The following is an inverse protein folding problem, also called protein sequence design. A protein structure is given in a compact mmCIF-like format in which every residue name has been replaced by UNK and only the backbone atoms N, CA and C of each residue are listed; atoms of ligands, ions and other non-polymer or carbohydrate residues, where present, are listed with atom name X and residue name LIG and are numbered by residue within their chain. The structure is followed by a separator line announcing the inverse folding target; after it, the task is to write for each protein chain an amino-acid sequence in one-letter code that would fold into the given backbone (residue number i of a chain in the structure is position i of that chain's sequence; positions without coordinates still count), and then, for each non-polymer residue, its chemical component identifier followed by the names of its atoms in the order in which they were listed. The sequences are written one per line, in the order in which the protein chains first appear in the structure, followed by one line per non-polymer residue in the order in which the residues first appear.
data_IF_454713875310
#
_entry.id   IF_454713875310
#
_cell.length_a   1.000
_cell.length_b   1.000
_cell.length_c   1.000
_cell.angle_alpha   90.00
_cell.angle_beta   90.00
_cell.angle_gamma   90.00
#
_symmetry.space_group_name_H-M   'P 1'
#
loop_
_entity.id
_entity.type
_entity.pdbx_description
1 polymer ?
#
# COMPACT_ATOMS: atom_id res chain seq x y z
N UNK A 1 32.63 66.99 31.27
CA UNK A 1 34.08 66.90 29.60
C UNK A 1 33.28 65.29 29.90
N UNK A 2 32.67 65.10 28.77
CA UNK A 2 31.74 63.29 28.70
C UNK A 2 32.66 62.50 28.25
N UNK A 3 33.07 61.59 29.03
CA UNK A 3 33.38 60.55 27.47
C UNK A 3 32.89 59.30 27.76
N UNK A 4 32.54 58.96 26.07
CA UNK A 4 31.69 58.14 26.00
C UNK A 4 31.89 56.60 25.58
N UNK A 5 31.93 55.30 26.46
CA UNK A 5 32.43 54.18 26.70
C UNK A 5 31.89 53.55 25.45
N UNK A 6 32.40 53.19 24.16
CA UNK A 6 31.83 52.44 23.27
C UNK A 6 31.64 51.01 23.61
N UNK A 7 30.72 50.25 24.31
CA UNK A 7 31.00 48.79 24.41
C UNK A 7 31.22 48.03 22.63
N UNK A 8 32.27 47.62 22.63
CA UNK A 8 32.42 46.75 21.81
C UNK A 8 32.33 45.82 21.32
N UNK A 9 31.34 45.55 20.91
CA UNK A 9 30.15 43.64 21.50
C UNK A 9 31.35 42.69 20.52
N UNK A 10 32.15 41.86 21.63
CA UNK A 10 32.74 40.97 20.54
C UNK A 10 32.09 39.53 19.93
N UNK A 11 31.26 39.34 19.26
CA UNK A 11 30.07 38.83 18.90
C UNK A 11 31.40 37.34 18.61
N UNK A 12 31.61 36.60 19.82
CA UNK A 12 32.07 35.44 20.15
C UNK A 12 31.11 34.33 18.96
N UNK A 13 31.41 34.27 17.37
CA UNK A 13 31.26 33.62 16.34
C UNK A 13 31.51 32.21 17.48
N UNK A 14 30.89 31.44 17.82
CA UNK A 14 31.23 30.30 18.36
C UNK A 14 31.35 29.18 17.52
N UNK A 15 32.79 28.55 16.73
CA UNK A 15 32.58 27.88 16.10
C UNK A 15 32.18 26.71 16.38
N UNK A 16 31.23 25.76 15.90
CA UNK A 16 30.79 24.27 15.98
C UNK A 16 31.42 23.48 16.62
N UNK A 17 31.30 22.40 17.71
CA UNK A 17 32.54 21.35 18.18
C UNK A 17 32.54 20.46 16.88
N UNK A 18 33.58 19.60 16.63
CA UNK A 18 33.14 18.16 16.19
C UNK A 18 32.18 17.39 16.96
N UNK A 19 31.82 17.80 17.77
CA UNK A 19 30.47 16.54 18.72
C UNK A 19 29.17 17.46 18.00
N UNK A 20 29.30 18.28 17.91
CA UNK A 20 28.36 19.13 17.17
C UNK A 20 27.92 19.03 16.00
N UNK A 21 28.71 18.70 15.28
CA UNK A 21 28.26 18.57 13.77
C UNK A 21 28.10 16.76 13.61
N UNK A 22 28.89 16.34 14.06
CA UNK A 22 28.70 14.73 14.27
C UNK A 22 27.54 14.47 14.78
N UNK A 23 27.10 15.08 15.72
CA UNK A 23 25.42 15.15 15.93
C UNK A 23 24.22 15.55 14.90
N UNK A 24 24.76 16.52 14.45
CA UNK A 24 23.57 16.91 13.43
C UNK A 24 23.39 16.21 12.12
N UNK A 25 24.81 15.64 12.17
CA UNK A 25 25.37 14.57 10.57
C UNK A 25 24.37 13.16 11.19
N UNK A 26 24.05 12.93 12.20
CA UNK A 26 23.56 11.63 12.71
C UNK A 26 22.51 11.93 13.02
N UNK A 27 21.32 12.94 13.37
CA UNK A 27 20.22 13.12 13.30
C UNK A 27 19.78 13.51 11.77
N UNK A 28 20.50 13.81 10.89
CA UNK A 28 19.95 14.50 9.35
C UNK A 28 19.86 12.88 9.77
N UNK A 29 20.64 11.82 8.89
CA UNK A 29 20.88 10.42 8.35
C UNK A 29 19.47 9.41 9.52
N UNK A 30 19.61 9.90 10.46
CA UNK A 30 18.38 9.01 11.15
C UNK A 30 16.87 9.48 10.99
N UNK A 31 16.68 11.00 10.39
CA UNK A 31 15.50 11.01 9.69
C UNK A 31 15.33 10.46 8.67
N UNK A 32 16.03 10.98 7.87
CA UNK A 32 15.87 10.19 6.20
C UNK A 32 15.77 8.67 6.32
N UNK A 33 16.18 8.15 7.14
CA UNK A 33 16.40 6.39 7.58
C UNK A 33 14.66 6.34 8.15
N UNK A 34 14.09 7.18 8.74
CA UNK A 34 12.87 6.87 9.39
C UNK A 34 12.00 7.42 8.13
N UNK A 35 12.06 8.37 7.60
CA UNK A 35 11.42 9.04 6.25
C UNK A 35 11.55 7.78 5.08
N UNK A 36 12.82 7.23 5.10
CA UNK A 36 12.50 5.94 4.10
C UNK A 36 11.62 4.90 4.27
N UNK A 37 11.69 4.45 5.92
CA UNK A 37 10.91 3.21 6.42
C UNK A 37 9.26 3.59 6.15
N UNK A 38 9.04 5.09 6.54
CA UNK A 38 7.59 5.26 6.32
C UNK A 38 7.11 5.28 5.08
N UNK A 39 7.83 5.83 4.26
CA UNK A 39 7.90 5.32 2.62
C UNK A 39 7.52 4.04 2.10
N UNK A 40 8.83 3.21 2.37
CA UNK A 40 8.62 2.39 2.55
C UNK A 40 7.11 0.99 2.62
N UNK A 41 6.90 1.35 3.59
CA UNK A 41 5.51 0.56 4.69
C UNK A 41 4.29 1.29 3.34
N UNK A 42 4.08 2.58 3.47
CA UNK A 42 3.07 3.06 3.38
C UNK A 42 2.97 3.31 1.59
N UNK A 43 3.93 2.52 0.60
CA UNK A 43 3.89 2.55 -0.82
C UNK A 43 3.32 1.46 -1.04
N UNK A 44 4.22 0.53 -0.12
CA UNK A 44 3.53 -1.13 -0.66
C UNK A 44 2.31 -1.47 -0.13
N UNK A 45 1.58 -0.39 0.74
CA UNK A 45 0.49 -0.98 1.26
C UNK A 45 -0.57 -0.35 0.07
N UNK A 46 -0.13 0.62 -0.62
CA UNK A 46 -0.97 1.69 -1.34
C UNK A 46 -1.17 0.69 -2.88
N UNK A 47 0.36 0.43 -3.24
CA UNK A 47 -0.09 -0.44 -4.57
C UNK A 47 -0.94 -1.92 -4.14
N UNK A 48 -0.76 -2.30 -3.45
CA UNK A 48 -1.24 -3.83 -2.96
C UNK A 48 -2.56 -3.43 -2.83
N UNK A 49 -3.37 -2.11 -2.12
CA UNK A 49 -4.96 -1.89 -2.20
C UNK A 49 -5.32 -1.73 -3.42
N UNK A 50 -4.14 -0.51 -4.49
CA UNK A 50 -4.54 -0.33 -6.01
C UNK A 50 -4.94 -1.63 -6.72
N UNK A 51 -4.24 -2.65 -6.83
CA UNK A 51 -4.17 -4.04 -7.21
C UNK A 51 -5.20 -4.55 -7.12
N UNK A 52 -5.45 -4.79 -5.89
CA UNK A 52 -6.64 -5.67 -5.03
C UNK A 52 -8.19 -4.57 -5.68
N UNK A 53 -8.20 -3.31 -5.80
CA UNK A 53 -9.33 -2.77 -6.19
C UNK A 53 -9.53 -2.70 -7.36
N UNK A 54 -8.16 -2.51 -8.47
CA UNK A 54 -8.96 -2.62 -10.00
C UNK A 54 -9.01 -4.70 -10.16
N UNK A 55 -9.17 -5.35 -9.43
CA UNK A 55 -9.13 -6.95 -9.72
C UNK A 55 -10.53 -7.21 -9.23
N UNK A 56 -10.89 -6.52 -8.26
CA UNK A 56 -12.48 -6.31 -7.26
C UNK A 56 -13.74 -5.62 -9.13
N UNK A 57 -13.10 -4.39 -9.22
CA UNK A 57 -14.10 -3.65 -10.37
C UNK A 57 -14.02 -4.65 -11.06
N UNK A 58 -13.08 -5.29 -12.01
CA UNK A 58 -12.86 -6.50 -13.19
C UNK A 58 -13.46 -7.29 -12.93
N UNK A 59 -13.66 -8.42 -11.43
CA UNK A 59 -14.34 -9.72 -11.08
C UNK A 59 -16.06 -8.99 -10.67
N UNK A 60 -16.28 -7.70 -10.74
CA UNK A 60 -17.76 -7.39 -10.57
C UNK A 60 -18.24 -7.13 -11.86
N UNK A 61 -17.42 -6.62 -13.04
CA UNK A 61 -18.00 -6.01 -14.63
C UNK A 61 -18.16 -7.49 -14.81
N UNK A 62 -17.51 -8.72 -14.76
CA UNK A 62 -17.57 -9.90 -15.34
C UNK A 62 -18.56 -10.77 -14.82
N UNK A 63 -19.23 -10.14 -13.73
CA UNK A 63 -20.12 -11.06 -12.92
C UNK A 63 -21.49 -10.07 -13.16
N UNK A 64 -21.46 -8.91 -13.17
CA UNK A 64 -22.64 -7.88 -14.42
C UNK A 64 -22.68 -8.54 -15.57
N UNK A 65 -21.80 -8.70 -16.36
CA UNK A 65 -22.22 -9.25 -17.87
C UNK A 65 -22.17 -10.43 -17.72
N UNK A 66 -22.05 -11.65 -16.84
CA UNK A 66 -22.74 -13.35 -16.98
C UNK A 66 -24.42 -12.86 -16.51
N UNK A 67 -24.78 -12.46 -15.33
CA UNK A 67 -26.51 -11.70 -14.57
C UNK A 67 -27.00 -11.50 -16.32
N UNK A 68 -26.70 -10.97 -16.57
CA UNK A 68 -27.07 -10.48 -17.73
C UNK A 68 -27.78 -11.50 -19.11
N UNK A 69 -27.00 -12.55 -19.04
CA UNK A 69 -27.13 -13.25 -19.87
C UNK A 69 -27.53 -14.81 -19.38
N UNK A 70 -28.06 -14.73 -18.59
CA UNK A 70 -28.85 -16.02 -17.63
C UNK A 70 -30.64 -15.66 -18.23
N UNK A 71 -31.11 -16.47 -18.42
CA UNK A 71 -32.54 -16.55 -18.47
C UNK A 71 -32.92 -17.33 -17.14
N UNK A 72 -34.20 -16.34 -16.59
CA UNK A 72 -34.91 -16.91 -15.36
C UNK A 72 -35.31 -18.19 -15.78
N UNK A 73 -35.92 -17.97 -16.89
CA UNK A 73 -36.48 -19.54 -17.32
C UNK A 73 -35.41 -20.94 -16.89
N UNK A 74 -34.13 -20.63 -17.11
CA UNK A 74 -32.94 -21.79 -16.91
C UNK A 74 -32.67 -21.98 -15.47
N UNK A 75 -32.81 -21.41 -14.73
CA UNK A 75 -32.33 -21.15 -13.38
C UNK A 75 -32.72 -23.03 -12.51
N UNK A 76 -33.58 -23.96 -13.18
CA UNK A 76 -33.67 -24.64 -12.28
C UNK A 76 -32.12 -26.23 -12.05
N UNK A 77 -31.13 -25.71 -12.86
CA UNK A 77 -29.77 -26.32 -12.79
C UNK A 77 -28.60 -25.26 -13.14
N UNK A 78 -27.92 -24.97 -11.92
CA UNK A 78 -26.67 -24.11 -12.05
C UNK A 78 -25.99 -24.83 -13.36
N UNK A 79 -25.60 -23.74 -14.24
CA UNK A 79 -24.63 -24.04 -15.21
C UNK A 79 -23.36 -24.03 -14.74
N UNK A 80 -22.72 -25.38 -15.19
CA UNK A 80 -21.29 -25.28 -14.42
C UNK A 80 -20.13 -23.84 -14.92
N UNK A 81 -19.90 -23.62 -13.65
CA UNK A 81 -19.19 -22.34 -14.06
C UNK A 81 -17.96 -22.72 -14.96
N UNK A 82 -17.12 -21.84 -15.81
CA UNK A 82 -15.95 -21.80 -16.62
C UNK A 82 -15.10 -21.94 -15.55
N UNK A 83 -13.89 -22.93 -15.93
CA UNK A 83 -12.48 -22.90 -14.96
C UNK A 83 -11.88 -21.22 -15.19
N UNK A 84 -11.51 -21.12 -14.00
CA UNK A 84 -10.94 -19.56 -13.90
C UNK A 84 -9.44 -19.64 -14.65
N UNK A 85 -9.38 -18.49 -15.38
CA UNK A 85 -8.03 -18.43 -15.78
C UNK A 85 -7.14 -17.84 -14.65
N UNK A 86 -5.85 -18.33 -15.05
CA UNK A 86 -4.52 -18.26 -14.55
C UNK A 86 -4.07 -16.80 -14.81
N UNK A 87 -4.14 -15.81 -13.39
CA UNK A 87 -3.90 -14.65 -12.88
C UNK A 87 -5.07 -13.92 -13.27
N UNK A 88 -6.39 -14.24 -13.08
CA UNK A 88 -7.42 -13.57 -13.09
C UNK A 88 -7.70 -14.07 -11.42
N UNK A 89 -8.96 -12.92 -11.39
CA UNK A 89 -9.54 -12.76 -10.02
C UNK A 89 -10.81 -13.45 -10.80
N UNK A 90 -11.04 -14.46 -9.40
CA UNK A 90 -12.64 -15.33 -10.12
C UNK A 90 -13.23 -15.39 -8.74
N UNK A 91 -13.18 -15.12 -7.70
CA UNK A 91 -13.77 -15.10 -6.11
C UNK A 91 -13.42 -14.00 -5.56
N UNK A 92 -13.95 -14.01 -4.20
CA UNK A 92 -14.11 -12.84 -3.03
C UNK A 92 -14.29 -13.56 -1.82
N UNK A 93 -12.70 -13.83 -0.96
CA UNK A 93 -13.05 -13.91 0.16
C UNK A 93 -13.85 -12.81 1.65
N UNK A 94 -14.62 -13.00 1.84
CA UNK A 94 -15.34 -12.01 3.10
C UNK A 94 -14.74 -12.76 4.76
N UNK A 95 -14.06 -12.24 5.28
CA UNK A 95 -13.34 -12.44 6.48
C UNK A 95 -13.78 -11.54 7.72
N UNK A 96 -15.15 -11.55 7.94
CA UNK A 96 -15.49 -10.73 9.24
C UNK A 96 -14.95 -10.81 10.36
N UNK A 97 -14.29 -12.04 10.74
CA UNK A 97 -13.45 -12.03 11.76
C UNK A 97 -11.79 -10.63 11.90
N UNK A 98 -11.63 -10.20 10.86
CA UNK A 98 -10.91 -8.84 10.93
C UNK A 98 -11.31 -7.69 10.46
N UNK A 99 -12.87 -7.79 10.64
CA UNK A 99 -13.06 -6.31 10.23
C UNK A 99 -14.12 -6.83 9.67
N UNK A 100 -15.04 -5.52 9.66
CA UNK A 100 -16.70 -5.68 9.40
C UNK A 100 -16.87 -5.79 7.83
N UNK A 101 -16.08 -5.20 7.36
CA UNK A 101 -15.53 -4.95 5.71
C UNK A 101 -14.49 -5.70 5.11
N UNK A 102 -14.06 -6.22 5.53
CA UNK A 102 -12.47 -6.74 4.98
C UNK A 102 -12.96 -8.30 3.98
N UNK A 103 -12.58 -7.30 2.84
CA UNK A 103 -12.75 -8.31 1.84
C UNK A 103 -11.44 -8.33 0.28
N UNK A 104 -11.18 -9.56 0.52
CA UNK A 104 -9.91 -9.94 -0.87
C UNK A 104 -10.87 -10.61 -2.40
N UNK A 105 -10.08 -9.95 -3.33
CA UNK A 105 -10.06 -10.69 -4.02
C UNK A 105 -9.27 -12.12 -4.55
N UNK A 106 -9.80 -13.28 -4.58
CA UNK A 106 -8.76 -14.42 -5.02
C UNK A 106 -8.40 -14.63 -6.41
N UNK A 107 -7.18 -14.72 -6.97
CA UNK A 107 -6.59 -14.99 -8.21
C UNK A 107 -6.30 -16.43 -8.29
N UNK A 108 -6.50 -16.86 -9.27
CA UNK A 108 -6.20 -18.20 -9.73
C UNK A 108 -4.61 -18.23 -9.84
N UNK A 109 -3.64 -19.10 -9.30
CA UNK A 109 -2.41 -19.25 -9.65
C UNK A 109 -1.64 -18.82 -8.27
N UNK A 110 -0.57 -19.60 -8.06
CA UNK A 110 0.32 -19.14 -6.79
C UNK A 110 1.71 -18.71 -7.24
N UNK A 111 1.83 -17.64 -8.66
CA UNK A 111 2.92 -17.17 -9.30
C UNK A 111 3.11 -15.91 -8.23
N UNK A 112 4.10 -15.69 -8.41
CA UNK A 112 4.81 -14.39 -7.74
C UNK A 112 3.95 -12.58 -8.28
N UNK A 113 3.86 -13.08 -8.99
CA UNK A 113 2.48 -12.06 -10.09
C UNK A 113 1.49 -11.89 -9.25
N UNK A 114 0.41 -13.23 -9.49
CA UNK A 114 -0.42 -13.25 -8.65
C UNK A 114 -0.71 -13.46 -7.40
N UNK A 115 0.37 -13.18 -6.63
CA UNK A 115 0.47 -13.06 -5.14
C UNK A 115 0.43 -12.11 -4.68
N UNK A 116 0.80 -10.64 -5.79
CA UNK A 116 0.66 -9.51 -5.81
C UNK A 116 -0.68 -8.73 -5.52
N UNK A 117 -1.14 -9.19 -6.41
CA UNK A 117 -2.60 -9.06 -6.64
C UNK A 117 -3.83 -9.16 -5.57
N UNK A 118 -3.62 -10.50 -4.95
CA UNK A 118 -4.46 -11.13 -3.69
C UNK A 118 -4.15 -12.60 -3.27
N UNK A 119 -4.44 -13.26 -2.29
CA UNK A 119 -4.80 -14.46 -1.85
C UNK A 119 -4.23 -15.22 -3.39
N UNK A 120 -4.05 -16.29 -3.58
CA UNK A 120 -3.99 -17.23 -4.82
C UNK A 120 -4.46 -18.39 -4.49
N UNK A 121 -5.03 -19.03 -5.73
CA UNK A 121 -5.83 -20.52 -5.55
C UNK A 121 -4.38 -21.49 -6.02
N UNK A 122 -4.61 -22.20 -5.23
CA UNK A 122 -3.96 -23.70 -5.83
C UNK A 122 -4.43 -24.59 -6.13
N UNK A 123 -4.19 -25.04 -7.52
CA UNK A 123 -4.55 -26.44 -7.79
C UNK A 123 -4.33 -27.66 -7.57
#
# INVERSE_FOLDING_TARGET
MHARGEGHGDGHATRPSVAQISGEILLTISAILALFVVYELYWTDLTSARLQARAATDLDERWAGRHDQTDPAAAATPAPLPPPVLGEAFARVHLPALGTDTRYVVVEGTRPEDLRTGPGHYE
#
